data_IF_164002065228
#
_entry.id   IF_164002065228
#
_cell.length_a   1.000
_cell.length_b   1.000
_cell.length_c   1.000
_cell.angle_alpha   90.00
_cell.angle_beta   90.00
_cell.angle_gamma   90.00
#
_symmetry.space_group_name_H-M   'P 1'
#
loop_
_entity.id
_entity.type
_entity.pdbx_description
1 polymer ?
#
# COMPACT_ATOMS: atom_id res chain seq x y z
N UNK A 1 3.50 -31.89 -26.43
CA UNK A 1 3.42 -31.98 -25.27
C UNK A 1 3.88 -31.27 -24.14
N UNK A 2 3.13 -30.49 -23.30
CA UNK A 2 3.96 -29.73 -22.41
C UNK A 2 4.65 -30.37 -21.34
N UNK A 3 5.44 -29.02 -21.16
CA UNK A 3 6.80 -29.69 -19.93
C UNK A 3 6.38 -28.49 -19.37
N UNK A 4 5.70 -28.83 -18.05
CA UNK A 4 5.11 -27.60 -16.93
C UNK A 4 6.59 -27.66 -16.45
N UNK A 5 7.19 -26.42 -16.18
CA UNK A 5 8.60 -25.97 -15.79
C UNK A 5 7.98 -25.06 -14.59
N UNK A 6 7.50 -25.69 -13.18
CA UNK A 6 7.10 -25.20 -12.10
C UNK A 6 8.51 -24.20 -11.85
N UNK A 7 8.18 -22.79 -11.95
CA UNK A 7 8.85 -21.53 -11.75
C UNK A 7 8.48 -21.26 -10.22
N UNK A 8 8.76 -21.90 -8.81
CA UNK A 8 8.59 -21.07 -7.87
C UNK A 8 9.25 -19.70 -8.20
N UNK A 9 8.50 -18.46 -8.13
CA UNK A 9 8.91 -16.90 -8.15
C UNK A 9 9.23 -16.93 -6.37
N UNK A 10 10.21 -17.12 -5.78
CA UNK A 10 10.56 -17.22 -4.27
C UNK A 10 11.41 -15.71 -4.33
N UNK A 11 10.38 -14.25 -4.38
CA UNK A 11 10.71 -13.43 -4.27
C UNK A 11 11.38 -12.86 -2.87
N UNK A 12 12.24 -13.12 -2.75
CA UNK A 12 13.41 -12.52 -1.96
C UNK A 12 13.65 -11.02 -1.96
N UNK A 13 12.79 -9.68 -2.02
CA UNK A 13 13.47 -8.94 -1.39
C UNK A 13 14.38 -8.86 -0.79
N UNK A 14 16.14 -9.24 -1.11
CA UNK A 14 16.80 -8.26 -0.38
C UNK A 14 17.11 -6.73 -0.94
N UNK A 15 16.65 -6.17 0.47
CA UNK A 15 17.18 -4.92 0.30
C UNK A 15 19.01 -4.73 0.55
N UNK A 16 19.32 -4.18 -1.01
CA UNK A 16 20.89 -4.85 -1.51
C UNK A 16 21.24 -4.28 -2.47
N UNK A 17 22.08 -2.97 -2.06
CA UNK A 17 23.01 -2.31 -3.09
C UNK A 17 22.91 -3.52 -4.35
N UNK A 18 22.91 -2.53 -5.49
CA UNK A 18 23.58 -3.21 -7.10
C UNK A 18 24.90 -2.45 -6.88
N UNK A 19 25.59 -3.01 -6.43
CA UNK A 19 26.96 -2.24 -6.67
C UNK A 19 27.54 -2.94 -8.29
N UNK A 20 27.67 -1.79 -8.93
CA UNK A 20 28.19 -2.04 -9.86
C UNK A 20 29.74 -1.36 -9.70
N UNK A 21 31.01 -2.38 -9.87
CA UNK A 21 32.10 -2.19 -9.88
C UNK A 21 32.87 -1.37 -11.07
N UNK A 22 33.03 0.11 -10.78
CA UNK A 22 34.15 0.74 -11.76
C UNK A 22 34.42 1.87 -11.07
N UNK A 23 35.35 1.99 -11.57
CA UNK A 23 36.60 2.89 -10.62
C UNK A 23 36.26 4.31 -10.35
N UNK A 24 36.29 4.77 -8.51
CA UNK A 24 36.19 5.92 -8.20
C UNK A 24 34.65 7.23 -8.14
N UNK A 25 33.45 6.44 -8.71
CA UNK A 25 32.39 7.23 -8.68
C UNK A 25 31.38 6.53 -8.08
N UNK A 26 30.61 6.24 -6.45
CA UNK A 26 29.88 5.79 -6.42
C UNK A 26 28.36 6.77 -6.62
N UNK A 27 27.85 6.30 -7.44
CA UNK A 27 26.84 6.97 -8.33
C UNK A 27 25.37 6.17 -7.66
N UNK A 28 24.94 6.58 -6.44
CA UNK A 28 24.03 6.02 -5.76
C UNK A 28 22.50 6.70 -6.11
N UNK A 29 21.98 5.76 -6.91
CA UNK A 29 20.45 6.55 -7.44
C UNK A 29 19.06 5.84 -6.42
N UNK A 30 18.83 6.46 -5.35
CA UNK A 30 17.73 6.12 -4.73
C UNK A 30 16.54 6.30 -5.33
N UNK A 31 16.13 5.07 -4.97
CA UNK A 31 14.44 4.66 -4.99
C UNK A 31 13.63 4.52 -4.03
N UNK A 32 13.07 5.74 -3.71
CA UNK A 32 12.59 6.08 -2.72
C UNK A 32 11.03 7.08 -2.93
N UNK A 33 9.98 7.27 -2.34
CA UNK A 33 8.81 7.97 -2.18
C UNK A 33 8.51 8.67 -1.11
N UNK A 34 9.04 9.70 -1.10
CA UNK A 34 8.86 10.75 0.09
C UNK A 34 7.65 11.29 0.41
N UNK A 35 6.37 10.81 -0.31
CA UNK A 35 5.28 11.38 -0.18
C UNK A 35 4.51 10.05 0.85
N UNK A 36 5.10 8.62 0.56
CA UNK A 36 4.52 7.65 1.73
C UNK A 36 5.15 7.51 3.00
N UNK A 37 4.74 6.64 3.33
CA UNK A 37 4.98 6.48 5.07
C UNK A 37 6.70 6.43 5.05
N UNK A 38 7.28 7.52 6.38
CA UNK A 38 8.01 8.07 6.97
C UNK A 38 8.57 6.82 8.07
N UNK A 39 9.63 6.44 8.32
CA UNK A 39 10.33 5.25 9.00
C UNK A 39 10.34 5.67 10.26
N UNK A 40 9.44 4.50 10.85
CA UNK A 40 9.01 4.65 12.23
C UNK A 40 10.31 4.64 13.43
N UNK A 41 10.06 5.74 13.95
CA UNK A 41 11.18 5.88 15.18
C UNK A 41 11.08 5.12 16.41
N UNK A 42 11.56 4.17 17.08
CA UNK A 42 11.34 3.78 18.32
C UNK A 42 11.38 4.63 19.20
N UNK A 43 11.90 5.90 19.38
CA UNK A 43 12.09 7.13 19.82
C UNK A 43 11.35 8.49 19.74
N UNK A 44 10.09 8.66 20.09
CA UNK A 44 9.75 9.66 19.66
C UNK A 44 10.56 11.20 19.67
N UNK A 45 10.84 11.46 21.08
CA UNK A 45 12.16 12.00 21.48
C UNK A 45 13.17 12.68 20.50
N UNK A 46 14.00 12.01 20.37
CA UNK A 46 14.85 11.31 18.96
C UNK A 46 14.37 11.41 17.78
N UNK A 47 13.07 11.32 17.44
CA UNK A 47 12.75 11.47 16.43
C UNK A 47 12.40 13.77 15.63
N UNK A 48 11.76 14.08 17.01
CA UNK A 48 11.38 15.06 17.01
C UNK A 48 12.62 16.11 17.48
N UNK A 49 13.71 15.89 18.37
CA UNK A 49 15.22 16.24 18.85
C UNK A 49 16.23 16.66 17.45
N UNK A 50 16.29 15.42 16.96
CA UNK A 50 17.44 15.25 15.81
C UNK A 50 16.51 15.36 14.44
N UNK A 51 15.53 15.42 13.90
CA UNK A 51 14.75 14.82 12.64
C UNK A 51 15.63 12.99 12.57
N UNK A 52 15.52 11.98 13.31
CA UNK A 52 15.63 10.69 12.70
C UNK A 52 14.45 10.20 11.97
N UNK A 53 13.45 11.10 12.19
CA UNK A 53 12.58 10.62 11.13
C UNK A 53 12.48 10.55 9.47
N UNK A 54 13.27 11.91 9.75
CA UNK A 54 14.10 11.87 8.47
C UNK A 54 14.52 10.84 7.42
N UNK A 55 14.37 10.72 5.80
CA UNK A 55 14.99 9.77 5.68
C UNK A 55 15.73 10.34 4.70
N UNK A 56 17.31 9.43 4.72
CA UNK A 56 18.38 9.60 3.89
C UNK A 56 17.95 10.35 2.52
N UNK A 57 17.04 9.75 2.34
CA UNK A 57 16.63 10.35 0.44
C UNK A 57 15.90 11.86 0.50
N UNK A 58 15.20 11.79 1.63
CA UNK A 58 14.37 13.39 1.93
C UNK A 58 15.44 14.32 2.43
N UNK A 59 16.74 13.84 3.23
CA UNK A 59 17.61 14.51 3.46
C UNK A 59 18.78 15.44 2.17
N UNK A 60 19.00 14.18 1.22
CA UNK A 60 19.51 14.72 0.12
C UNK A 60 18.69 15.53 -0.92
N UNK A 61 17.67 15.23 -1.08
CA UNK A 61 16.60 16.32 -2.01
C UNK A 61 16.20 17.29 -1.21
N UNK A 62 16.68 17.98 0.14
CA UNK A 62 16.70 19.01 1.15
C UNK A 62 18.42 19.68 0.24
N UNK A 63 19.39 18.82 0.12
CA UNK A 63 20.85 19.49 -0.43
C UNK A 63 20.66 19.31 -1.53
N UNK A 64 19.81 19.50 -2.62
CA UNK A 64 19.44 19.92 -3.59
C UNK A 64 20.49 18.74 -4.97
N UNK A 65 19.99 17.65 -4.77
CA UNK A 65 19.96 16.51 -5.46
C UNK A 65 18.92 16.36 -6.17
N UNK A 66 19.19 16.64 -7.37
CA UNK A 66 18.17 15.99 -8.61
C UNK A 66 17.61 14.71 -8.32
N UNK A 67 16.29 14.35 -8.37
CA UNK A 67 15.74 13.05 -8.11
C UNK A 67 14.55 13.51 -9.42
N UNK A 68 14.61 12.39 -10.27
CA UNK A 68 13.93 12.24 -11.77
C UNK A 68 12.36 11.39 -11.01
N UNK A 69 11.48 12.22 -11.17
CA UNK A 69 9.86 10.92 -10.54
C UNK A 69 9.17 10.41 -11.54
N UNK A 70 8.97 9.34 -11.29
CA UNK A 70 7.69 8.53 -12.26
C UNK A 70 6.88 9.22 -12.44
N UNK A 71 6.43 10.01 -13.16
CA UNK A 71 4.66 10.14 -13.14
C UNK A 71 4.00 9.18 -14.23
N UNK A 72 4.29 7.87 -14.15
CA UNK A 72 3.21 7.33 -14.91
C UNK A 72 2.78 5.67 -13.93
N UNK A 73 2.00 5.41 -13.31
CA UNK A 73 1.70 4.00 -13.17
C UNK A 73 0.89 3.10 -13.51
N UNK A 74 1.09 2.04 -13.48
CA UNK A 74 0.55 0.78 -13.85
C UNK A 74 -0.06 0.04 -13.45
N UNK A 75 -0.22 0.18 -12.11
CA UNK A 75 -0.93 -0.87 -10.83
C UNK A 75 -2.45 -0.43 -10.55
N UNK A 76 -3.21 0.95 -10.52
CA UNK A 76 -4.22 0.84 -9.86
C UNK A 76 -5.31 1.90 -10.68
N UNK A 77 -6.62 1.16 -10.71
CA UNK A 77 -7.96 1.51 -11.56
C UNK A 77 -7.78 2.87 -11.80
N UNK A 78 -7.78 4.15 -13.21
CA UNK A 78 -8.17 5.38 -13.05
C UNK A 78 -9.16 6.11 -11.80
N UNK A 79 -10.43 5.09 -11.46
CA UNK A 79 -10.82 5.38 -10.25
C UNK A 79 -10.39 5.69 -8.81
N UNK A 80 -9.18 4.88 -8.56
CA UNK A 80 -8.58 4.93 -7.42
C UNK A 80 -7.41 6.18 -7.58
N UNK A 81 -6.98 6.08 -8.66
CA UNK A 81 -6.15 7.05 -9.42
C UNK A 81 -6.47 8.70 -9.06
N UNK A 82 -7.41 8.79 -9.32
CA UNK A 82 -8.49 9.77 -8.97
C UNK A 82 -8.14 10.63 -7.34
N UNK A 83 -8.98 9.64 -6.49
CA UNK A 83 -8.46 9.76 -5.40
C UNK A 83 -7.28 10.34 -4.70
N UNK A 84 -5.81 9.78 -5.21
CA UNK A 84 -4.93 10.44 -4.37
C UNK A 84 -3.98 11.62 -5.51
N UNK A 85 -4.77 11.82 -6.72
CA UNK A 85 -4.43 13.30 -7.35
C UNK A 85 -5.58 14.06 -7.24
N UNK A 86 -5.11 15.26 -7.10
CA UNK A 86 -3.95 16.11 -6.39
C UNK A 86 -3.50 15.97 -5.07
N UNK A 87 -4.18 14.94 -4.53
CA UNK A 87 -4.05 15.38 -2.88
C UNK A 87 -2.64 15.00 -2.12
N UNK A 88 -2.57 14.03 -3.07
CA UNK A 88 -0.93 13.46 -2.24
C UNK A 88 -0.16 13.71 -3.34
N UNK A 89 -0.05 13.23 -4.66
CA UNK A 89 1.01 13.75 -5.78
C UNK A 89 0.13 14.44 -6.64
N UNK A 90 0.92 15.49 -7.20
CA UNK A 90 0.48 16.73 -8.11
C UNK A 90 -0.33 16.44 -9.47
N UNK A 91 0.69 15.63 -9.66
CA UNK A 91 0.79 14.69 -10.96
C UNK A 91 1.07 13.39 -11.12
N UNK A 92 0.13 12.60 -11.41
CA UNK A 92 0.37 10.80 -11.68
C UNK A 92 -0.57 10.78 -13.04
N UNK A 93 0.11 10.19 -13.93
CA UNK A 93 -0.59 9.77 -14.98
C UNK A 93 -0.96 7.91 -15.26
N UNK A 94 -1.98 7.97 -15.87
CA UNK A 94 -2.23 6.53 -15.88
C UNK A 94 -1.72 5.92 -17.46
N UNK A 95 -0.64 4.69 -17.13
CA UNK A 95 -0.68 3.61 -18.37
C UNK A 95 -1.86 3.02 -18.96
N UNK A 96 -1.66 2.59 -20.24
CA UNK A 96 -2.64 2.41 -20.93
C UNK A 96 -3.24 0.45 -20.76
N UNK A 97 -2.79 0.29 -19.53
CA UNK A 97 -2.57 -1.21 -19.28
C UNK A 97 -3.67 -0.91 -18.12
N UNK A 98 -3.78 -0.13 -17.32
CA UNK A 98 -4.82 0.32 -16.40
C UNK A 98 -6.16 0.31 -17.05
N UNK A 99 -6.03 0.68 -18.04
CA UNK A 99 -7.54 1.59 -18.86
C UNK A 99 -8.55 0.74 -19.36
N UNK A 100 -8.40 -1.07 -19.41
CA UNK A 100 -8.52 -1.99 -19.83
C UNK A 100 -9.11 -2.62 -18.18
N UNK A 101 -9.17 -2.53 -17.43
CA UNK A 101 -9.23 -3.32 -16.27
C UNK A 101 -11.22 -3.86 -16.36
N UNK A 102 -11.56 -4.54 -16.17
CA UNK A 102 -12.52 -5.34 -15.88
C UNK A 102 -13.39 -4.78 -14.72
N UNK A 103 -15.26 -4.47 -14.71
CA UNK A 103 -15.76 -4.64 -13.79
C UNK A 103 -15.60 -5.63 -12.64
N UNK A 104 -15.95 -4.96 -11.29
CA UNK A 104 -15.95 -6.12 -10.39
C UNK A 104 -17.46 -6.64 -10.79
N UNK A 105 -17.43 -8.05 -10.78
CA UNK A 105 -18.21 -8.41 -10.80
C UNK A 105 -19.69 -8.93 -9.55
N UNK A 106 -21.01 -8.50 -10.15
CA UNK A 106 -21.55 -8.18 -8.85
C UNK A 106 -21.80 -7.21 -7.77
N UNK A 107 -20.71 -6.03 -8.16
CA UNK A 107 -20.78 -4.67 -7.68
C UNK A 107 -20.36 -3.50 -8.67
N UNK A 108 -21.83 -2.72 -8.56
CA UNK A 108 -21.81 -1.48 -9.82
C UNK A 108 -20.60 -0.58 -9.57
N UNK A 109 -19.81 -0.35 -8.63
CA UNK A 109 -18.79 0.76 -9.08
C UNK A 109 -17.44 -0.14 -8.41
N UNK A 110 -16.41 0.10 -8.60
CA UNK A 110 -15.62 -0.63 -8.49
C UNK A 110 -14.74 0.31 -7.19
N UNK A 111 -14.87 1.41 -6.55
CA UNK A 111 -14.56 2.15 -5.37
C UNK A 111 -16.34 2.50 -4.41
N UNK A 112 -16.26 2.62 -3.62
CA UNK A 112 -17.52 2.77 -2.55
C UNK A 112 -17.06 3.23 -1.42
N UNK A 113 -17.75 3.70 -1.07
CA UNK A 113 -17.48 4.58 0.73
C UNK A 113 -18.99 3.97 1.27
N UNK A 114 -18.48 2.96 2.57
CA UNK A 114 -20.20 2.83 3.17
C UNK A 114 -19.80 3.77 4.43
N UNK A 115 -20.90 4.09 4.57
CA UNK A 115 -21.60 5.08 6.07
C UNK A 115 -21.92 4.08 6.98
N UNK A 116 -21.64 4.27 8.26
CA UNK A 116 -22.44 3.66 9.23
C UNK A 116 -22.57 4.65 10.48
N UNK A 117 -23.56 4.39 11.25
CA UNK A 117 -23.67 4.89 12.54
C UNK A 117 -23.25 3.79 13.91
N UNK A 118 -23.13 2.95 13.54
CA UNK A 118 -22.36 1.88 14.81
C UNK A 118 -21.27 1.99 15.87
N UNK A 119 -21.74 2.49 16.86
CA UNK A 119 -20.23 2.67 17.54
C UNK A 119 -19.40 1.76 17.51
N UNK A 120 -17.90 1.67 17.79
CA UNK A 120 -17.06 1.21 17.89
C UNK A 120 -17.26 0.11 19.47
N UNK A 121 -16.96 -1.16 19.87
CA UNK A 121 -16.71 -1.22 21.22
C UNK A 121 -15.31 -0.96 21.88
N UNK A 122 -15.69 -0.20 22.85
CA UNK A 122 -14.94 -0.11 23.66
C UNK A 122 -14.64 -1.25 24.97
N UNK A 123 -12.98 -1.74 24.86
CA UNK A 123 -12.69 -2.61 25.54
C UNK A 123 -11.73 -1.32 27.13
N UNK A 124 -12.15 -1.63 28.28
CA UNK A 124 -11.61 -0.47 28.96
C UNK A 124 -10.05 -1.10 29.07
N UNK A 125 -9.69 -1.71 28.97
CA UNK A 125 -8.32 -2.14 29.37
C UNK A 125 -7.32 -2.51 27.88
N UNK A 126 -7.84 -1.73 26.79
CA UNK A 126 -6.51 -2.08 25.70
C UNK A 126 -6.73 -0.85 24.45
N UNK A 127 -5.66 -0.64 24.39
CA UNK A 127 -5.90 0.75 23.01
C UNK A 127 -6.03 0.30 21.96
N UNK A 128 -6.55 -1.06 21.83
CA UNK A 128 -7.45 -0.96 20.14
C UNK A 128 -8.40 -1.25 20.40
N UNK A 129 -9.11 -1.04 18.88
CA UNK A 129 -10.62 -0.64 18.89
C UNK A 129 -10.93 -1.67 18.21
N UNK A 130 -12.53 -2.32 17.91
CA UNK A 130 -12.79 -3.39 17.17
C UNK A 130 -14.15 -2.47 17.02
N UNK A 131 -15.04 -3.08 15.48
CA UNK A 131 -16.05 -2.75 15.11
C UNK A 131 -16.79 -3.96 14.15
N UNK A 132 -17.59 -4.62 15.47
CA UNK A 132 -18.37 -6.21 14.63
C UNK A 132 -19.33 -5.48 13.76
N UNK A 133 -19.39 -4.79 13.31
CA UNK A 133 -20.98 -4.10 12.15
C UNK A 133 -19.94 -4.07 11.06
N UNK A 134 -18.78 -3.15 11.32
CA UNK A 134 -17.76 -2.98 9.77
C UNK A 134 -17.06 -4.58 9.44
N UNK A 135 -16.51 -5.59 10.76
CA UNK A 135 -15.85 -6.27 10.40
C UNK A 135 -16.87 -7.29 9.69
N UNK A 136 -18.39 -7.35 9.88
CA UNK A 136 -19.86 -8.54 9.39
C UNK A 136 -19.45 -8.13 8.16
N UNK A 137 -19.90 -6.77 7.91
CA UNK A 137 -19.85 -6.26 6.46
C UNK A 137 -18.80 -6.55 5.71
N UNK A 138 -17.48 -6.35 6.09
CA UNK A 138 -16.42 -6.92 5.19
C UNK A 138 -16.25 -8.47 4.95
N UNK A 139 -16.42 -8.99 6.03
CA UNK A 139 -16.92 -10.43 6.00
C UNK A 139 -17.81 -11.04 5.17
N UNK A 140 -19.01 -10.23 4.91
CA UNK A 140 -20.14 -10.64 3.76
C UNK A 140 -19.71 -10.24 2.16
N UNK A 141 -18.97 -9.00 2.53
CA UNK A 141 -18.32 -8.75 0.82
C UNK A 141 -17.65 -9.48 0.43
N UNK A 142 -16.33 -9.84 1.28
CA UNK A 142 -15.65 -11.22 1.02
C UNK A 142 -16.22 -12.48 0.42
N UNK A 143 -17.16 -12.87 1.13
CA UNK A 143 -18.53 -14.06 0.78
C UNK A 143 -18.93 -13.75 -0.17
N UNK A 144 -19.33 -12.50 -1.04
CA UNK A 144 -20.39 -12.35 -1.83
C UNK A 144 -18.60 -12.42 -3.28
N UNK A 145 -18.16 -11.77 -3.17
CA UNK A 145 -16.91 -11.88 -4.32
C UNK A 145 -16.22 -13.40 -4.36
N UNK A 146 -15.95 -13.75 -2.98
CA UNK A 146 -15.96 -15.39 -3.10
C UNK A 146 -16.70 -16.39 -3.88
N UNK A 147 -18.13 -16.02 -3.95
CA UNK A 147 -19.20 -16.43 -4.42
C UNK A 147 -19.60 -16.45 -6.44
N UNK A 148 -18.81 -14.84 -6.36
CA UNK A 148 -18.61 -14.24 -7.60
C UNK A 148 -17.57 -15.40 -8.44
N UNK A 149 -16.81 -16.26 -8.27
CA UNK A 149 -15.61 -17.05 -8.58
C UNK A 149 -14.16 -16.41 -8.47
N UNK A 150 -14.12 -14.80 -7.51
CA UNK A 150 -12.77 -14.12 -7.12
C UNK A 150 -11.97 -15.21 -6.46
N UNK A 151 -10.82 -15.55 -6.26
CA UNK A 151 -9.72 -16.62 -6.05
C UNK A 151 -9.43 -15.94 -4.63
N UNK A 152 -9.56 -16.45 -3.53
CA UNK A 152 -8.65 -15.53 -2.05
C UNK A 152 -7.89 -14.82 -2.14
N UNK A 153 -6.53 -15.66 -3.01
CA UNK A 153 -5.58 -14.73 -3.51
C UNK A 153 -6.00 -13.34 -3.91
N UNK A 154 -6.55 -12.64 -4.72
CA UNK A 154 -7.04 -11.47 -5.40
C UNK A 154 -8.07 -10.65 -4.18
N UNK A 155 -7.95 -11.44 -3.08
CA UNK A 155 -8.85 -10.40 -2.33
C UNK A 155 -8.09 -9.89 -0.75
N UNK A 156 -8.00 -8.60 -0.66
CA UNK A 156 -6.80 -8.24 0.37
C UNK A 156 -8.03 -7.59 1.78
N UNK A 157 -7.83 -7.98 2.48
CA UNK A 157 -8.27 -6.52 3.81
C UNK A 157 -7.39 -6.17 4.51
N UNK A 158 -7.40 -5.12 4.64
CA UNK A 158 -6.40 -3.73 5.12
C UNK A 158 -7.29 -3.32 6.63
N UNK A 159 -6.53 -3.13 7.01
CA UNK A 159 -7.67 -2.56 8.62
C UNK A 159 -6.45 -1.71 9.40
N UNK A 160 -6.49 -0.91 10.18
CA UNK A 160 -5.88 -0.33 11.21
C UNK A 160 -5.48 -0.55 12.03
N UNK A 161 -6.34 -1.57 13.08
CA UNK A 161 -6.73 -1.96 13.94
C UNK A 161 -6.14 -3.44 14.06
N UNK A 162 -4.59 -3.68 14.71
CA UNK A 162 -5.08 -5.29 15.29
C UNK A 162 -5.86 -6.41 15.73
N UNK A 163 -6.30 -5.54 16.61
CA UNK A 163 -7.65 -6.42 17.02
C UNK A 163 -8.63 -5.99 16.07
N UNK A 164 -9.10 -5.60 15.12
CA UNK A 164 -10.12 -5.78 14.14
C UNK A 164 -9.24 -6.80 13.14
N UNK A 165 -8.34 -7.03 12.94
CA UNK A 165 -7.51 -8.05 12.06
C UNK A 165 -7.61 -9.39 12.93
N UNK A 166 -7.39 -9.20 13.93
CA UNK A 166 -7.90 -10.66 15.05
C UNK A 166 -9.24 -11.00 14.64
N UNK A 167 -10.01 -10.27 15.11
CA UNK A 167 -11.28 -10.75 14.57
C UNK A 167 -11.60 -11.05 13.23
N UNK A 168 -11.36 -10.26 12.33
CA UNK A 168 -11.60 -10.63 11.31
C UNK A 168 -10.76 -12.32 10.88
N UNK A 169 -10.34 -12.75 11.43
CA UNK A 169 -9.36 -13.98 11.70
C UNK A 169 -9.82 -15.12 12.34
N UNK A 170 -10.74 -14.68 13.08
CA UNK A 170 -11.15 -15.74 14.00
C UNK A 170 -12.83 -16.21 13.57
#
# INVERSE_FOLDING_TARGET
MASYSNRMASLVLTDSSQLTSDKSTFRYVPKCDHQQLRPTTADFTLARKYNFDISLFERMLKNGMHCELLKVQHRMRPEIAKMIVPAIYPELFNHESVLGFDNIMGISKSVFFVTHNHYQEKVEDSASHRNIYEADYVLALCRHLLMQGYPPDKITILTTYSRQMFHLKS
#
